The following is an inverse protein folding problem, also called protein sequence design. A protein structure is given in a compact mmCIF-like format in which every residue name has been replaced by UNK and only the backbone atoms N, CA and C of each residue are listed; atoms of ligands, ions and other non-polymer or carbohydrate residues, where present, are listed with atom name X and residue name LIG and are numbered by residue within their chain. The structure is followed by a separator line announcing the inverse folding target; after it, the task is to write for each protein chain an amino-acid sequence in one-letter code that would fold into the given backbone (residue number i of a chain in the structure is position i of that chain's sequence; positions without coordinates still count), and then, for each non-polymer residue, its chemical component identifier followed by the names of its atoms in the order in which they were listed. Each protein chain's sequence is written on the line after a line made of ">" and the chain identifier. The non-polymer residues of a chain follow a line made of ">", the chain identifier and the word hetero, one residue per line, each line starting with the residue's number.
data_IF_129320437116
#
_entry.id   IF_129320437116
#
_cell.length_a   1.000
_cell.length_b   1.000
_cell.length_c   1.000
_cell.angle_alpha   90.00
_cell.angle_beta   90.00
_cell.angle_gamma   90.00
#
_symmetry.space_group_name_H-M   'P 1'
#
loop_
_entity.id
_entity.type
_entity.pdbx_description
1 polymer ?
#
# COMPACT_ATOMS: atom_id res chain seq x y z
N UNK A 1 -5.85 15.45 8.19
CA UNK A 1 -6.34 16.78 7.56
C UNK A 1 -7.94 16.96 7.55
N UNK A 2 -8.01 18.57 7.63
CA UNK A 2 -9.69 18.65 8.11
C UNK A 2 -10.77 18.62 6.78
N UNK A 3 -11.63 18.08 6.59
CA UNK A 3 -12.59 18.30 5.81
C UNK A 3 -12.57 18.85 4.74
N UNK A 4 -12.59 20.55 5.15
CA UNK A 4 -12.77 21.77 4.63
C UNK A 4 -11.95 22.08 3.61
N UNK A 5 -10.36 21.85 3.65
CA UNK A 5 -9.48 21.96 3.13
C UNK A 5 -9.28 21.15 1.77
N UNK A 6 -9.55 19.56 2.03
CA UNK A 6 -9.98 18.63 0.83
C UNK A 6 -10.93 18.94 -0.05
N UNK A 7 -12.05 20.18 0.01
CA UNK A 7 -13.05 20.48 -0.84
C UNK A 7 -12.95 21.40 -1.01
N UNK A 8 -12.03 22.23 -0.62
CA UNK A 8 -11.40 23.35 -1.61
C UNK A 8 -10.01 22.98 -2.38
N UNK A 9 -9.12 22.16 -2.16
CA UNK A 9 -8.50 21.75 -3.27
C UNK A 9 -8.74 20.63 -4.15
N UNK A 10 -10.13 20.65 -4.08
CA UNK A 10 -10.24 19.18 -5.33
C UNK A 10 -9.72 18.17 -4.96
N UNK A 11 -8.83 17.81 -3.13
CA UNK A 11 -9.03 16.28 -3.05
C UNK A 11 -9.90 16.09 -2.19
N UNK A 12 -10.79 15.95 -2.56
CA UNK A 12 -12.73 15.33 -1.59
C UNK A 12 -11.97 13.76 -2.40
N UNK A 13 -11.86 13.21 -3.07
CA UNK A 13 -11.54 11.89 -3.32
C UNK A 13 -10.05 11.16 -2.73
N UNK A 14 -9.43 12.00 -2.00
CA UNK A 14 -8.45 11.58 -1.30
C UNK A 14 -8.42 11.24 -0.15
N UNK A 15 -9.04 10.09 -0.15
CA UNK A 15 -9.63 9.33 1.51
C UNK A 15 -8.32 8.99 2.30
N UNK A 16 -8.32 8.83 3.50
CA UNK A 16 -6.99 7.84 4.15
C UNK A 16 -7.05 6.46 3.68
N UNK A 17 -8.28 6.11 3.24
CA UNK A 17 -8.33 4.55 2.40
C UNK A 17 -7.80 4.46 1.16
N UNK A 18 -8.00 5.52 0.46
CA UNK A 18 -7.26 5.43 -1.14
C UNK A 18 -5.79 5.41 -0.60
N UNK A 19 -4.99 6.73 0.12
CA UNK A 19 -3.66 6.38 0.13
C UNK A 19 -3.27 5.46 0.95
N UNK A 20 -3.92 5.05 1.87
CA UNK A 20 -3.83 3.72 2.57
C UNK A 20 -3.43 2.33 1.55
N UNK A 21 -4.62 1.90 0.75
CA UNK A 21 -4.60 1.25 -0.27
C UNK A 21 -3.33 1.19 -1.36
N UNK A 22 -3.43 2.80 -1.67
CA UNK A 22 -1.85 2.46 -2.59
C UNK A 22 -0.63 1.97 -2.41
N UNK A 23 -0.49 2.81 -0.95
CA UNK A 23 0.26 2.36 0.26
C UNK A 23 0.85 1.12 0.42
N UNK A 24 -0.23 0.37 1.23
CA UNK A 24 -0.09 -1.50 0.94
C UNK A 24 0.22 -2.07 -0.61
N UNK A 25 -0.31 -1.95 -1.91
CA UNK A 25 0.35 -2.13 -3.09
C UNK A 25 1.12 -2.17 -3.09
N UNK A 26 2.09 -0.69 -3.18
CA UNK A 26 3.32 -0.40 -2.92
C UNK A 26 4.47 -0.70 -2.03
N UNK A 27 4.06 -1.46 -0.72
CA UNK A 27 4.39 -2.14 0.21
C UNK A 27 4.68 -3.53 -0.37
N UNK A 28 3.41 -3.70 -0.91
CA UNK A 28 3.65 -5.86 -1.70
C UNK A 28 4.42 -5.87 -2.50
N UNK A 29 4.77 -4.58 -3.60
CA UNK A 29 5.32 -4.40 -5.04
C UNK A 29 6.64 -4.35 -4.26
N UNK A 30 7.00 -3.48 -3.51
CA UNK A 30 8.28 -3.68 -2.67
C UNK A 30 8.85 -4.66 -2.60
N UNK A 31 8.19 -5.69 -2.15
CA UNK A 31 8.75 -6.59 -1.17
C UNK A 31 8.80 -7.68 -2.31
N UNK A 32 7.96 -7.86 -3.34
CA UNK A 32 8.57 -9.15 -4.82
C UNK A 32 9.33 -8.39 -5.38
N UNK A 33 9.60 -7.16 -5.79
CA UNK A 33 10.81 -6.76 -6.51
C UNK A 33 12.23 -6.84 -5.70
N UNK A 34 12.40 -6.78 -4.51
CA UNK A 34 13.03 -6.53 -4.02
C UNK A 34 13.97 -7.99 -3.79
N UNK A 35 12.87 -9.14 -3.52
CA UNK A 35 13.13 -10.38 -2.98
C UNK A 35 13.56 -11.01 -4.52
N UNK A 36 12.83 -10.32 -5.56
CA UNK A 36 13.74 -10.90 -7.25
C UNK A 36 14.97 -10.30 -7.28
N UNK A 37 15.30 -9.17 -7.31
CA UNK A 37 16.71 -8.61 -7.39
C UNK A 37 17.50 -9.03 -6.69
N UNK A 38 17.23 -9.81 -5.27
CA UNK A 38 17.94 -10.16 -4.20
C UNK A 38 18.63 -11.62 -4.97
N UNK A 39 17.62 -12.41 -6.01
CA UNK A 39 18.38 -13.48 -6.55
C UNK A 39 19.01 -13.57 -7.74
N UNK A 40 18.76 -12.51 -8.22
CA UNK A 40 19.60 -11.90 -9.39
C UNK A 40 21.36 -11.39 -9.46
N UNK A 41 21.50 -10.83 -7.63
CA UNK A 41 22.32 -9.88 -7.25
C UNK A 41 23.79 -11.43 -7.34
N UNK A 42 24.46 -10.72 -8.28
CA UNK A 42 26.12 -10.61 -8.58
C UNK A 42 27.14 -10.85 -7.47
N UNK A 43 27.06 -9.81 -6.63
CA UNK A 43 28.30 -9.84 -5.52
C UNK A 43 27.28 -9.65 -3.78
N UNK A 44 28.26 -10.18 -3.44
CA UNK A 44 28.10 -10.31 -2.08
C UNK A 44 27.68 -8.45 -1.28
N UNK A 45 27.92 -7.32 -1.50
CA UNK A 45 27.65 -6.30 -1.06
C UNK A 45 26.27 -6.06 -1.73
N UNK A 46 25.97 -6.11 -3.23
CA UNK A 46 25.24 -5.46 -3.80
C UNK A 46 23.76 -7.06 -2.47
N UNK A 47 23.79 -8.13 -2.50
CA UNK A 47 23.00 -8.92 -2.13
C UNK A 47 22.74 -8.52 -0.64
N UNK A 48 23.68 -7.78 0.31
CA UNK A 48 23.78 -7.53 1.67
C UNK A 48 22.52 -6.04 1.10
N UNK A 49 22.83 -5.32 1.00
CA UNK A 49 21.83 -4.21 0.67
C UNK A 49 20.42 -4.65 0.47
N UNK A 50 20.31 -5.50 -0.76
CA UNK A 50 18.71 -5.93 -1.08
C UNK A 50 18.07 -6.95 -0.37
N UNK A 51 19.22 -7.48 0.60
CA UNK A 51 18.28 -8.18 2.29
C UNK A 51 18.01 -7.22 2.90
N UNK A 52 18.92 -6.14 3.41
CA UNK A 52 18.53 -4.97 4.10
C UNK A 52 16.98 -4.29 3.43
N UNK A 53 16.71 -4.56 2.22
CA UNK A 53 15.81 -3.21 1.95
C UNK A 53 14.96 -4.22 1.49
N UNK A 54 14.86 -5.55 1.58
CA UNK A 54 13.87 -6.72 1.72
C UNK A 54 12.83 -6.62 2.75
N UNK A 55 13.79 -6.97 3.92
CA UNK A 55 13.90 -6.89 5.51
C UNK A 55 12.55 -5.54 6.02
N UNK A 56 13.60 -4.13 4.92
CA UNK A 56 12.45 -2.73 5.76
C UNK A 56 11.03 -2.61 4.85
N UNK A 57 11.55 -3.37 3.28
CA UNK A 57 9.44 -3.60 3.04
C UNK A 57 8.92 -4.60 3.40
N UNK A 58 9.19 -5.85 3.83
CA UNK A 58 8.38 -6.45 5.04
C UNK A 58 7.75 -6.14 6.05
N UNK A 59 8.76 -5.40 6.40
CA UNK A 59 8.46 -4.63 7.94
C UNK A 59 7.25 -3.00 7.60
N UNK A 60 7.65 -2.78 6.51
CA UNK A 60 6.75 -1.45 6.30
C UNK A 60 5.47 -2.35 6.08
N UNK A 61 5.44 -3.13 5.18
CA UNK A 61 4.04 -4.39 4.64
C UNK A 61 3.32 -4.64 6.31
N UNK A 62 4.30 -4.79 6.95
CA UNK A 62 3.33 -5.06 8.40
C UNK A 62 2.89 -3.87 9.02
N UNK A 63 3.25 -3.11 8.72
CA UNK A 63 3.14 -1.82 9.42
C UNK A 63 1.60 -1.16 9.08
N UNK A 64 1.56 -1.13 7.38
CA UNK A 64 0.47 -0.80 6.84
C UNK A 64 -0.50 -1.59 6.65
N UNK A 65 -0.32 -3.35 6.57
CA UNK A 65 -1.42 -3.91 6.65
C UNK A 65 -1.94 -4.08 8.04
N UNK A 66 -1.58 -4.04 8.91
CA UNK A 66 -2.23 -3.66 10.40
C UNK A 66 -2.57 -2.69 10.62
N UNK A 67 -2.21 -1.78 10.35
CA UNK A 67 -2.76 -0.47 10.31
C UNK A 67 -4.31 -0.21 9.70
N UNK A 68 -4.17 -0.74 8.31
CA UNK A 68 -5.76 -0.87 7.41
C UNK A 68 -6.71 -1.77 7.85
N UNK A 69 -6.04 -3.22 8.45
CA UNK A 69 -7.04 -4.31 9.27
C UNK A 69 -7.58 -3.34 10.21
N UNK A 70 -6.89 -2.49 11.12
CA UNK A 70 -7.34 -1.62 12.35
C UNK A 70 -8.33 -0.33 11.71
N UNK A 71 -8.61 -0.07 10.57
CA UNK A 71 -9.20 0.57 10.48
C UNK A 71 -10.50 0.41 9.11
N UNK A 72 -10.23 -1.41 9.46
CA UNK A 72 -11.62 -1.85 8.16
C UNK A 72 -11.00 -1.61 6.84
N UNK A 73 -10.03 -0.94 6.67
CA UNK A 73 -9.93 -1.09 5.37
C UNK A 73 -8.84 -2.47 4.60
N UNK A 74 -8.54 -3.27 4.95
CA UNK A 74 -8.12 -4.78 4.92
C UNK A 74 -8.70 -6.07 6.01
N UNK A 75 -9.35 -6.82 5.10
CA UNK A 75 -10.05 -7.81 5.59
C UNK A 75 -9.16 -9.32 4.90
N UNK A 76 -7.66 -9.38 5.42
CA UNK A 76 -7.41 -10.80 5.53
C UNK A 76 -8.02 -11.99 4.95
N UNK A 77 -8.53 -12.10 5.89
CA UNK A 77 -9.70 -13.65 6.28
C UNK A 77 -10.85 -13.83 5.28
N UNK A 78 -11.34 -12.46 4.87
CA UNK A 78 -12.43 -12.55 4.64
C UNK A 78 -12.25 -11.77 2.78
N UNK A 79 -11.95 -12.60 2.38
CA UNK A 79 -12.20 -12.21 0.46
C UNK A 79 -13.30 -11.56 0.01
N UNK A 80 -14.04 -11.84 0.51
CA UNK A 80 -15.58 -11.21 -0.37
C UNK A 80 -16.04 -9.63 0.39
N UNK A 81 -15.53 -9.62 1.90
CA UNK A 81 -15.29 -8.66 2.30
C UNK A 81 -14.27 -7.54 1.37
N UNK A 82 -13.53 -7.90 1.21
CA UNK A 82 -12.06 -7.35 1.01
C UNK A 82 -12.80 -6.88 -0.69
N UNK A 83 -13.17 -7.65 -1.01
CA UNK A 83 -13.68 -6.84 -2.75
C UNK A 83 -14.47 -5.99 -2.82
N UNK A 84 -14.86 -6.24 -1.71
CA UNK A 84 -16.49 -4.30 -1.76
C UNK A 84 -15.48 -3.37 -1.42
N UNK A 85 -14.77 -3.95 -0.31
CA UNK A 85 -13.55 -2.52 0.11
C UNK A 85 -12.75 -2.14 -1.38
N UNK A 86 -12.13 -3.12 -2.02
CA UNK A 86 -11.32 -2.92 -2.83
C UNK A 86 -12.16 -1.87 -4.31
N UNK A 87 -13.74 -2.22 -4.48
CA UNK A 87 -13.90 -1.55 -5.64
C UNK A 87 -14.18 -0.62 -5.22
N UNK A 88 -14.91 0.00 -3.64
CA UNK A 88 -15.08 1.67 -3.41
C UNK A 88 -14.02 2.49 -3.33
N UNK A 89 -12.68 1.64 -2.65
CA UNK A 89 -11.41 2.51 -3.00
C UNK A 89 -11.17 3.14 -4.25
N UNK A 90 -10.98 1.49 -5.08
CA UNK A 90 -11.26 1.95 -6.69
C UNK A 90 -12.00 3.56 -7.38
N UNK A 91 -13.39 3.06 -7.58
CA UNK A 91 -14.32 4.39 -8.11
C UNK A 91 -14.03 5.09 -7.20
N UNK A 92 -13.44 5.40 -5.68
CA UNK A 92 -13.68 6.63 -5.14
C UNK A 92 -11.64 7.30 -5.63
N UNK A 93 -11.02 6.73 -5.97
CA UNK A 93 -9.93 7.27 -6.69
C UNK A 93 -10.10 7.23 -7.87
N UNK A 94 -11.13 6.49 -9.06
CA UNK A 94 -11.27 7.53 -10.23
C UNK A 94 -11.79 8.66 -10.30
N UNK A 95 -12.32 8.79 -9.57
CA UNK A 95 -13.38 10.26 -9.36
C UNK A 95 -12.26 11.27 -8.88
N UNK A 96 -11.14 11.42 -8.60
CA UNK A 96 -9.91 12.10 -8.79
C UNK A 96 -9.35 12.66 -9.59
N UNK A 97 -9.49 11.92 -10.75
CA UNK A 97 -8.91 12.15 -12.10
C UNK A 97 -9.89 12.94 -13.42
N UNK A 98 -11.01 13.20 -12.87
CA UNK A 98 -12.39 13.44 -13.70
C UNK A 98 -12.29 15.06 -13.25
#
# INVERSE_FOLDING_TARGET
>A
MNGLLKNITGMNGMTDQVIATDFLLSAKTGVKNTAFALTEAATPEVRTALREQLMAAITTHESISTYMIAKGYYHPYDVDEQIQVDVTAAQTAQNLTD
#
